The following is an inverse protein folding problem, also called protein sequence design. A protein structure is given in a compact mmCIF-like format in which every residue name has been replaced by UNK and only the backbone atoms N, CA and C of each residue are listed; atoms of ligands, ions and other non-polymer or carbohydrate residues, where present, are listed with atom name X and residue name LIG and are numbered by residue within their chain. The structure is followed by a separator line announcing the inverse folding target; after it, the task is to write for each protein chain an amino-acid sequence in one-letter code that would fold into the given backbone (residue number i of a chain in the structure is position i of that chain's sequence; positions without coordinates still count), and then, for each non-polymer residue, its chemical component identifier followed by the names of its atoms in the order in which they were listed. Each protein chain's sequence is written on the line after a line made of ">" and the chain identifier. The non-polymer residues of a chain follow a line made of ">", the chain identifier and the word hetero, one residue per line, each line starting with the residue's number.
data_IF_924660222767
#
_entry.id   IF_924660222767
#
_cell.length_a   1.000
_cell.length_b   1.000
_cell.length_c   1.000
_cell.angle_alpha   90.00
_cell.angle_beta   90.00
_cell.angle_gamma   90.00
#
_symmetry.space_group_name_H-M   'P 1'
#
loop_
_entity.id
_entity.type
_entity.pdbx_description
1 polymer ?
#
# COMPACT_ATOMS: atom_id res chain seq x y z
N UNK A 1 -42.46 -2.74 -82.73
CA UNK A 1 -40.78 -2.65 -83.21
C UNK A 1 -39.61 -3.43 -82.43
N UNK A 2 -40.03 -4.30 -81.41
CA UNK A 2 -39.04 -5.24 -80.85
C UNK A 2 -39.31 -6.95 -81.47
N UNK A 3 -40.52 -6.92 -81.74
CA UNK A 3 -40.86 -8.62 -82.82
C UNK A 3 -39.79 -8.58 -83.95
N UNK A 4 -39.16 -8.11 -84.75
CA UNK A 4 -38.34 -7.80 -85.73
C UNK A 4 -36.91 -7.58 -85.61
N UNK A 5 -36.38 -7.18 -83.94
CA UNK A 5 -35.29 -6.65 -84.06
C UNK A 5 -34.43 -8.32 -83.60
N UNK A 6 -33.34 -8.36 -84.56
CA UNK A 6 -32.72 -9.85 -84.71
C UNK A 6 -31.20 -9.60 -84.16
N UNK A 7 -30.89 -10.37 -83.32
CA UNK A 7 -29.34 -10.44 -82.75
C UNK A 7 -28.61 -11.20 -83.16
N UNK A 8 -27.73 -11.83 -84.36
CA UNK A 8 -26.75 -12.76 -84.71
C UNK A 8 -25.53 -12.50 -83.93
N UNK A 9 -25.04 -13.89 -83.41
CA UNK A 9 -24.17 -13.95 -82.50
C UNK A 9 -23.45 -15.32 -82.71
N UNK A 10 -22.48 -15.58 -83.34
CA UNK A 10 -21.63 -16.76 -83.35
C UNK A 10 -22.34 -18.05 -84.33
N UNK A 11 -22.98 -17.83 -85.34
CA UNK A 11 -23.83 -18.74 -86.12
C UNK A 11 -25.32 -18.64 -85.65
N UNK A 12 -25.86 -18.24 -84.65
CA UNK A 12 -27.25 -18.42 -84.09
C UNK A 12 -27.90 -16.82 -84.34
N UNK A 13 -28.99 -17.55 -84.92
CA UNK A 13 -29.88 -15.92 -84.58
C UNK A 13 -31.24 -15.82 -83.44
N UNK A 14 -31.05 -14.92 -82.55
CA UNK A 14 -31.99 -14.75 -81.46
C UNK A 14 -32.91 -13.55 -81.69
N UNK A 15 -34.09 -14.04 -81.43
CA UNK A 15 -35.39 -12.93 -81.89
C UNK A 15 -35.69 -12.10 -80.66
N UNK A 16 -35.67 -10.51 -80.95
CA UNK A 16 -35.73 -9.72 -79.89
C UNK A 16 -35.78 -9.81 -78.72
N UNK A 17 -37.85 -10.60 -78.65
CA UNK A 17 -38.69 -10.81 -77.74
C UNK A 17 -37.96 -11.69 -76.86
N UNK A 18 -37.28 -12.93 -77.39
CA UNK A 18 -36.61 -13.69 -76.20
C UNK A 18 -35.31 -12.80 -75.20
N UNK A 19 -34.47 -12.18 -75.83
CA UNK A 19 -33.74 -11.67 -75.27
C UNK A 19 -34.40 -10.84 -73.87
N UNK A 20 -35.68 -10.19 -74.81
CA UNK A 20 -36.42 -8.99 -73.54
C UNK A 20 -37.24 -10.14 -72.48
N UNK A 21 -37.17 -11.38 -72.89
CA UNK A 21 -38.00 -11.70 -71.78
C UNK A 21 -36.97 -12.22 -71.17
N UNK A 22 -35.85 -12.76 -71.54
CA UNK A 22 -34.75 -13.56 -70.45
C UNK A 22 -33.79 -12.04 -69.50
N UNK A 23 -33.69 -11.13 -70.57
CA UNK A 23 -32.79 -10.03 -69.50
C UNK A 23 -33.75 -9.88 -68.29
N UNK A 24 -35.03 -9.65 -67.84
CA UNK A 24 -35.41 -9.67 -66.52
C UNK A 24 -35.23 -10.66 -65.62
N UNK A 25 -35.64 -11.79 -66.29
CA UNK A 25 -35.23 -13.03 -65.55
C UNK A 25 -33.78 -12.81 -64.90
N UNK A 26 -32.40 -12.72 -65.65
CA UNK A 26 -31.20 -12.80 -65.40
C UNK A 26 -31.19 -11.86 -64.61
N UNK A 27 -31.23 -10.49 -64.86
CA UNK A 27 -31.09 -9.20 -64.09
C UNK A 27 -31.84 -9.25 -62.35
N UNK A 28 -33.40 -10.30 -62.59
CA UNK A 28 -33.57 -10.86 -61.17
C UNK A 28 -33.02 -11.53 -60.24
N UNK A 29 -32.58 -12.39 -61.09
CA UNK A 29 -32.04 -13.55 -60.62
C UNK A 29 -30.57 -13.36 -60.11
N UNK A 30 -29.80 -12.51 -60.66
CA UNK A 30 -28.41 -11.75 -60.57
C UNK A 30 -28.79 -10.99 -59.31
N UNK A 31 -29.62 -10.05 -59.19
CA UNK A 31 -29.59 -9.09 -57.87
C UNK A 31 -29.66 -9.82 -57.04
N UNK A 32 -30.81 -11.00 -57.05
CA UNK A 32 -31.28 -11.64 -55.72
C UNK A 32 -29.97 -11.95 -55.39
N UNK A 33 -29.15 -12.81 -56.22
CA UNK A 33 -28.11 -13.70 -55.72
C UNK A 33 -27.27 -12.53 -55.01
N UNK A 34 -26.57 -11.55 -55.68
CA UNK A 34 -25.72 -10.59 -55.40
C UNK A 34 -26.53 -9.66 -53.64
N UNK A 35 -28.05 -9.27 -53.33
CA UNK A 35 -28.29 -9.15 -52.33
C UNK A 35 -28.34 -10.55 -51.40
N UNK A 36 -28.38 -11.25 -51.48
CA UNK A 36 -28.06 -12.99 -50.81
C UNK A 36 -26.32 -13.09 -50.47
N UNK A 37 -26.17 -12.72 -51.19
CA UNK A 37 -24.79 -12.84 -50.80
C UNK A 37 -23.59 -11.73 -49.80
N UNK A 38 -24.72 -10.42 -49.90
CA UNK A 38 -24.24 -9.56 -49.03
C UNK A 38 -24.53 -9.72 -47.84
N UNK A 39 -25.87 -10.18 -47.46
CA UNK A 39 -26.46 -10.17 -46.37
C UNK A 39 -25.64 -11.29 -45.18
N UNK A 40 -25.15 -12.52 -46.05
CA UNK A 40 -24.57 -13.36 -45.75
C UNK A 40 -23.01 -13.11 -45.29
N UNK A 41 -22.78 -12.37 -46.30
CA UNK A 41 -21.19 -11.78 -45.72
C UNK A 41 -21.34 -10.91 -44.31
N UNK A 42 -22.13 -10.04 -44.63
CA UNK A 42 -22.63 -9.36 -43.44
C UNK A 42 -23.10 -9.94 -41.73
N UNK A 43 -23.74 -10.91 -42.12
CA UNK A 43 -23.95 -12.32 -41.37
C UNK A 43 -22.75 -12.51 -40.24
N UNK A 44 -21.61 -13.56 -40.89
CA UNK A 44 -20.71 -14.37 -40.54
C UNK A 44 -19.60 -12.75 -40.39
N UNK A 45 -19.70 -11.38 -40.79
CA UNK A 45 -19.02 -10.34 -40.14
C UNK A 45 -19.46 -9.94 -38.85
N UNK A 46 -20.77 -10.29 -38.60
CA UNK A 46 -21.14 -9.80 -37.03
C UNK A 46 -21.07 -11.28 -36.29
N UNK A 47 -21.15 -12.43 -36.73
CA UNK A 47 -20.66 -13.61 -36.21
C UNK A 47 -19.74 -13.09 -35.29
N UNK A 48 -18.36 -12.99 -36.01
CA UNK A 48 -16.75 -12.97 -35.96
C UNK A 48 -17.22 -12.00 -34.86
N UNK A 49 -17.61 -11.04 -35.28
CA UNK A 49 -17.97 -8.85 -34.20
C UNK A 49 -18.08 -10.00 -33.03
N UNK A 50 -19.04 -10.49 -32.65
CA UNK A 50 -19.37 -11.18 -31.63
C UNK A 50 -18.76 -12.04 -30.96
N UNK A 51 -18.45 -12.81 -31.50
CA UNK A 51 -17.12 -14.21 -30.78
C UNK A 51 -15.96 -12.89 -30.23
N UNK A 52 -15.56 -12.02 -30.92
CA UNK A 52 -14.35 -11.25 -30.65
C UNK A 52 -15.01 -10.47 -28.88
N UNK A 53 -16.02 -10.33 -29.18
CA UNK A 53 -17.03 -8.89 -28.30
C UNK A 53 -16.67 -10.25 -26.99
N UNK A 54 -17.24 -11.27 -26.86
CA UNK A 54 -17.75 -11.96 -26.12
C UNK A 54 -16.12 -12.41 -24.97
N UNK A 55 -15.38 -12.95 -26.13
CA UNK A 55 -14.24 -13.15 -25.44
C UNK A 55 -13.73 -12.01 -24.70
N UNK A 56 -13.65 -10.35 -25.09
CA UNK A 56 -12.95 -9.46 -24.40
C UNK A 56 -14.21 -9.06 -23.48
N UNK A 57 -15.24 -9.41 -23.30
CA UNK A 57 -15.92 -9.11 -21.94
C UNK A 57 -15.51 -10.08 -20.82
N UNK A 58 -15.54 -11.65 -21.10
CA UNK A 58 -15.24 -12.58 -20.45
C UNK A 58 -13.62 -11.97 -19.27
N UNK A 59 -12.54 -11.29 -20.57
CA UNK A 59 -11.15 -11.00 -20.07
C UNK A 59 -11.38 -9.67 -19.06
N UNK A 60 -12.34 -9.08 -19.08
CA UNK A 60 -12.94 -8.05 -18.71
C UNK A 60 -13.23 -8.34 -17.49
N UNK A 61 -15.02 -9.16 -17.02
CA UNK A 61 -15.57 -9.46 -16.13
C UNK A 61 -14.25 -10.01 -14.84
N UNK A 62 -13.44 -10.87 -15.41
CA UNK A 62 -12.03 -11.63 -14.44
C UNK A 62 -11.14 -10.53 -14.03
N UNK A 63 -10.98 -9.37 -14.67
CA UNK A 63 -10.44 -8.37 -14.58
C UNK A 63 -10.85 -7.21 -13.35
N UNK A 64 -12.27 -7.16 -13.38
CA UNK A 64 -13.15 -6.50 -12.69
C UNK A 64 -13.00 -6.93 -11.32
N UNK A 65 -13.14 -8.28 -11.36
CA UNK A 65 -13.19 -9.23 -10.13
C UNK A 65 -11.65 -9.43 -9.22
N UNK A 66 -10.28 -10.03 -10.46
CA UNK A 66 -9.49 -9.38 -9.36
C UNK A 66 -9.09 -7.50 -8.99
N UNK A 67 -9.48 -6.78 -9.78
CA UNK A 67 -9.33 -5.29 -8.92
C UNK A 67 -10.14 -5.27 -8.03
N UNK A 68 -11.60 -6.07 -7.59
CA UNK A 68 -12.66 -5.70 -7.01
C UNK A 68 -11.91 -6.48 -5.36
N UNK A 69 -11.16 -7.77 -5.55
CA UNK A 69 -10.53 -8.09 -4.64
C UNK A 69 -9.40 -7.78 -4.19
N UNK A 70 -8.83 -6.70 -5.35
CA UNK A 70 -7.80 -6.02 -4.41
C UNK A 70 -7.97 -4.95 -3.48
N UNK A 71 -9.31 -4.21 -4.37
CA UNK A 71 -9.72 -3.02 -3.16
C UNK A 71 -10.10 -3.72 -1.99
N UNK A 72 -10.68 -4.57 -1.72
CA UNK A 72 -11.32 -5.15 -0.69
C UNK A 72 -9.94 -5.30 0.35
N UNK A 73 -9.10 -5.83 -0.42
CA UNK A 73 -7.58 -6.31 0.61
C UNK A 73 -6.66 -5.06 0.69
N UNK A 74 -6.98 -3.96 0.17
CA UNK A 74 -6.31 -2.51 0.39
C UNK A 74 -7.23 -1.86 1.64
N UNK A 75 -9.18 -2.30 1.58
CA UNK A 75 -10.15 -1.47 2.88
C UNK A 75 -9.59 -1.43 3.73
N UNK A 76 -9.32 -2.98 3.27
CA UNK A 76 -9.31 -4.02 5.08
C UNK A 76 -7.75 -3.77 5.15
N UNK A 77 -6.48 -3.26 4.65
CA UNK A 77 -5.50 -3.26 5.29
C UNK A 77 -5.29 -1.44 5.81
N UNK A 78 -6.17 -0.99 5.17
CA UNK A 78 -6.34 0.41 5.46
C UNK A 78 -7.25 0.88 6.75
N UNK A 79 -8.33 0.13 6.98
CA UNK A 79 -9.32 0.02 8.34
C UNK A 79 -8.01 -0.81 9.34
N UNK A 80 -7.54 -1.50 9.04
CA UNK A 80 -5.84 -2.73 9.69
C UNK A 80 -5.09 -1.54 10.46
N UNK A 81 -4.65 -0.46 9.55
CA UNK A 81 -3.55 0.52 9.46
C UNK A 81 -4.00 1.58 10.06
N UNK A 82 -4.78 1.69 11.10
CA UNK A 82 -5.92 2.44 12.23
C UNK A 82 -5.00 3.84 12.07
N UNK A 83 -5.47 4.87 11.12
CA UNK A 83 -4.53 5.69 11.22
C UNK A 83 -5.26 6.93 12.04
N UNK A 84 -6.24 6.63 12.89
CA UNK A 84 -6.59 6.96 14.04
C UNK A 84 -6.33 7.21 15.22
N UNK A 85 -5.97 5.97 15.09
CA UNK A 85 -4.87 5.17 16.71
C UNK A 85 -3.85 5.75 16.56
N UNK A 86 -3.42 6.35 15.31
CA UNK A 86 -1.71 6.68 15.36
C UNK A 86 -1.65 7.75 15.73
N UNK A 87 -2.87 9.22 16.55
CA UNK A 87 -3.08 10.05 17.06
C UNK A 87 -2.92 9.37 18.37
N UNK A 88 -3.91 8.90 18.85
CA UNK A 88 -3.87 8.43 20.38
C UNK A 88 -2.39 7.54 20.92
N UNK A 89 -1.83 6.41 19.90
CA UNK A 89 -0.46 6.08 20.60
C UNK A 89 0.62 7.42 19.85
N UNK A 90 0.47 8.08 19.47
CA UNK A 90 1.37 9.51 19.30
C UNK A 90 0.82 10.01 20.85
N UNK A 91 -0.49 10.38 21.48
CA UNK A 91 -0.41 11.28 22.34
C UNK A 91 -0.08 10.72 23.70
N UNK A 92 0.04 9.33 23.85
CA UNK A 92 0.37 8.36 24.38
C UNK A 92 2.00 7.83 25.11
N UNK A 93 2.71 8.54 23.85
CA UNK A 93 4.28 7.92 23.71
C UNK A 93 4.60 9.84 24.21
N UNK A 94 3.90 10.96 23.51
CA UNK A 94 4.32 11.93 24.61
C UNK A 94 3.97 12.73 25.48
N UNK A 95 3.15 11.76 26.24
CA UNK A 95 2.43 11.73 27.66
C UNK A 95 4.35 11.13 28.35
N UNK A 96 4.36 9.58 27.86
CA UNK A 96 5.30 9.15 28.39
C UNK A 96 6.50 9.22 28.76
N UNK A 97 6.63 10.42 27.47
CA UNK A 97 7.94 10.99 27.12
C UNK A 97 8.41 12.34 27.92
N UNK A 98 7.04 13.30 28.24
CA UNK A 98 7.07 14.33 29.11
C UNK A 98 7.39 12.97 30.73
N UNK A 99 6.68 12.67 30.99
CA UNK A 99 7.09 11.72 32.41
C UNK A 99 8.50 11.16 32.60
N UNK A 100 8.94 10.90 31.30
CA UNK A 100 10.13 10.23 31.44
C UNK A 100 11.42 11.42 31.69
N UNK A 101 11.10 12.22 31.22
CA UNK A 101 11.69 13.45 31.21
C UNK A 101 12.29 14.38 32.83
N UNK A 102 10.76 14.32 33.51
CA UNK A 102 10.11 14.44 34.67
C UNK A 102 11.07 13.40 35.46
N UNK A 103 11.16 12.47 35.42
CA UNK A 103 11.38 11.30 36.71
C UNK A 103 12.79 11.36 36.01
N UNK A 104 13.71 11.23 34.88
CA UNK A 104 15.13 11.87 35.03
C UNK A 104 15.62 12.91 35.66
N UNK A 105 14.45 14.22 35.59
CA UNK A 105 14.82 15.26 36.43
C UNK A 105 15.38 14.99 37.91
N UNK A 106 14.43 14.04 38.28
CA UNK A 106 14.16 14.02 39.73
C UNK A 106 15.58 12.73 40.17
N UNK A 107 15.94 11.91 39.15
CA UNK A 107 16.55 10.95 39.25
C UNK A 107 18.10 12.09 39.26
N UNK A 108 18.57 13.19 38.44
CA UNK A 108 19.51 14.19 38.37
C UNK A 108 19.56 14.64 39.72
N UNK A 109 18.76 15.10 40.03
CA UNK A 109 18.70 16.09 41.77
C UNK A 109 19.02 14.78 42.18
N UNK A 110 18.35 13.47 43.14
CA UNK A 110 19.07 12.54 43.65
C UNK A 110 20.25 12.54 43.38
N UNK A 111 20.70 11.95 42.36
CA UNK A 111 22.35 11.69 42.28
C UNK A 111 23.13 13.05 42.61
N UNK A 112 23.14 14.49 42.54
CA UNK A 112 23.58 15.68 42.70
C UNK A 112 23.41 15.52 44.63
N UNK A 113 22.70 15.15 44.77
CA UNK A 113 21.89 15.51 46.66
C UNK A 113 23.38 13.72 46.87
N UNK A 114 22.90 13.06 46.52
CA UNK A 114 24.18 11.87 46.75
C UNK A 114 25.59 12.05 46.68
N UNK A 115 25.74 12.92 45.23
CA UNK A 115 27.60 13.56 46.21
C UNK A 115 27.32 14.54 46.71
N UNK A 116 26.80 15.36 46.82
CA UNK A 116 27.37 16.10 48.32
C UNK A 116 27.12 15.52 48.99
N UNK A 117 26.57 14.17 49.37
CA UNK A 117 26.41 13.34 50.83
C UNK A 117 27.67 13.13 50.86
N UNK A 118 28.36 12.44 50.10
CA UNK A 118 29.46 11.50 49.85
C UNK A 118 30.29 12.68 50.40
N UNK A 119 30.59 13.95 49.53
CA UNK A 119 31.56 14.78 49.95
C UNK A 119 31.14 15.13 51.73
N UNK A 120 29.86 15.65 52.21
CA UNK A 120 30.23 15.25 53.40
C UNK A 120 30.63 14.41 54.28
N UNK A 121 30.00 12.90 54.04
CA UNK A 121 30.50 12.02 54.97
C UNK A 121 32.12 12.16 54.48
N UNK A 122 33.00 12.19 53.60
CA UNK A 122 34.23 11.91 53.68
C UNK A 122 34.95 13.15 54.65
N UNK A 123 34.05 14.18 54.46
CA UNK A 123 34.52 15.19 55.36
C UNK A 123 34.67 14.75 56.95
N UNK A 124 33.39 14.08 57.16
CA UNK A 124 33.18 13.68 58.33
C UNK A 124 34.00 13.26 58.99
N UNK A 125 34.44 11.57 57.98
CA UNK A 125 35.41 10.60 58.33
C UNK A 125 36.75 10.86 58.55
N UNK A 126 37.17 12.43 57.85
CA UNK A 126 38.24 13.09 58.56
C UNK A 126 38.48 13.52 60.00
N UNK A 127 37.54 14.11 59.90
CA UNK A 127 37.41 14.91 61.29
C UNK A 127 37.26 13.82 62.50
N UNK A 128 36.10 13.03 62.43
CA UNK A 128 36.42 11.76 63.08
C UNK A 128 37.43 10.74 63.64
N UNK A 129 38.44 10.46 62.14
CA UNK A 129 39.92 10.67 62.58
C UNK A 129 40.94 11.26 63.29
N UNK A 130 40.63 12.17 62.68
CA UNK A 130 41.53 13.28 63.54
C UNK A 130 41.10 13.29 65.31
N UNK A 131 39.71 13.52 65.63
CA UNK A 131 39.52 13.22 66.81
C UNK A 131 39.79 11.98 67.55
N UNK A 132 39.52 10.56 67.02
CA UNK A 132 40.03 9.75 67.36
C UNK A 132 41.42 9.92 67.66
N UNK A 133 42.02 10.25 66.94
CA UNK A 133 44.01 10.25 67.10
C UNK A 133 44.05 11.41 68.13
N UNK A 134 43.16 12.51 68.01
CA UNK A 134 43.68 13.22 69.26
C UNK A 134 42.57 12.59 70.69
N UNK A 135 42.02 11.64 70.61
CA UNK A 135 41.76 10.93 72.06
C UNK A 135 42.94 10.33 72.46
N UNK A 136 43.08 9.45 71.62
CA UNK A 136 44.49 8.54 71.73
C UNK A 136 45.60 8.92 72.07
N UNK A 137 45.94 10.39 72.01
CA UNK A 137 47.23 10.92 72.13
C UNK A 137 46.47 11.50 73.80
N UNK A 138 46.18 12.20 73.88
CA UNK A 138 45.23 12.45 75.38
C UNK A 138 45.58 11.14 76.06
N UNK A 139 45.36 10.06 75.85
CA UNK A 139 45.15 8.60 76.56
C UNK A 139 46.30 8.19 77.16
N UNK A 140 47.15 8.52 76.16
CA UNK A 140 48.71 7.69 75.91
C UNK A 140 49.60 9.15 76.80
N UNK A 141 49.13 10.51 76.69
CA UNK A 141 49.40 11.72 77.78
C UNK A 141 49.13 11.40 78.79
N UNK A 142 48.13 10.99 79.59
CA UNK A 142 47.22 10.29 80.63
C UNK A 142 48.46 9.39 81.32
N UNK A 143 48.88 8.48 80.45
CA UNK A 143 49.02 6.98 81.05
C UNK A 143 50.90 6.88 80.95
N UNK A 144 51.11 8.53 80.58
CA UNK A 144 52.20 8.83 80.92
C UNK A 144 52.97 9.26 82.19
N UNK A 145 51.66 10.50 82.50
CA UNK A 145 51.03 11.11 83.36
C UNK A 145 51.40 10.41 84.62
N UNK A 146 50.53 9.01 84.59
CA UNK A 146 50.44 8.50 85.64
C UNK A 146 51.87 7.47 86.07
N UNK A 147 52.54 7.23 85.00
CA UNK A 147 53.69 5.97 85.17
C UNK A 147 54.72 6.93 85.94
N UNK A 148 54.78 8.23 85.35
CA UNK A 148 55.93 9.04 85.52
C UNK A 148 55.36 10.89 86.47
N UNK A 149 55.02 10.85 87.66
CA UNK A 149 54.14 11.70 88.35
C UNK A 149 55.46 12.66 88.52
N UNK A 150 54.56 13.73 87.81
CA UNK A 150 56.03 15.36 88.05
C UNK A 150 55.99 15.09 89.78
N UNK A 151 57.46 14.87 90.05
CA UNK A 151 58.19 15.79 90.90
C UNK A 151 58.17 17.23 91.31
#
# INVERSE_FOLDING_TARGET
>A
MIEDAEVKVGGFTFKGWYIAAALPILGSLSGGIYYGYDTLQRFYAVESGIETVVKKSGSFDSKAGELSSRIQTLEQAVQDNDVRGLNTRLSTISTQMQTILEQQKDLLDLRSQVERSTGITDSLDNKLDKYQTEIDDIWKAYDSLVDNPLN
#
